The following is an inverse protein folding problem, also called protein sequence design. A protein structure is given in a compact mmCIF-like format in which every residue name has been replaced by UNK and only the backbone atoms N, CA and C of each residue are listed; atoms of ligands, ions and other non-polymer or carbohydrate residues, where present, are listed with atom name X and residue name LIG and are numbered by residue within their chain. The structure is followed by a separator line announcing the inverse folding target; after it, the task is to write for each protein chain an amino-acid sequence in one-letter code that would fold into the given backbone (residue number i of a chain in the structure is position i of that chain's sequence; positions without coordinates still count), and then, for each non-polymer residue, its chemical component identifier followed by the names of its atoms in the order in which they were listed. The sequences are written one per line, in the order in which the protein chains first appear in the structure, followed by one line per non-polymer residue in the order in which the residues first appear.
data_IF_820057810846
#
_entry.id   IF_820057810846
#
_cell.length_a   1.000
_cell.length_b   1.000
_cell.length_c   1.000
_cell.angle_alpha   90.00
_cell.angle_beta   90.00
_cell.angle_gamma   90.00
#
_symmetry.space_group_name_H-M   'P 1'
#
loop_
_entity.id
_entity.type
_entity.pdbx_description
1 polymer ?
#
# COMPACT_ATOMS: atom_id res chain seq x y z
N UNK A 1 12.88 -18.75 12.90
CA UNK A 1 12.70 -20.25 11.63
C UNK A 1 11.93 -19.85 11.23
N UNK A 2 11.55 -20.63 9.58
CA UNK A 2 10.64 -20.46 8.28
C UNK A 2 9.44 -21.28 8.24
N UNK A 3 8.31 -21.31 8.59
CA UNK A 3 6.89 -21.72 8.45
C UNK A 3 6.79 -22.18 7.11
N UNK A 4 7.11 -23.83 6.68
CA UNK A 4 6.14 -23.56 5.37
C UNK A 4 5.77 -25.12 5.58
N UNK A 5 4.71 -25.70 4.66
CA UNK A 5 3.75 -26.80 4.65
C UNK A 5 3.25 -27.14 6.18
N UNK A 6 2.90 -26.56 6.63
CA UNK A 6 2.71 -26.76 7.97
C UNK A 6 3.62 -27.18 8.86
N UNK A 7 4.98 -27.01 8.60
CA UNK A 7 6.09 -27.50 9.58
C UNK A 7 7.10 -26.05 9.58
N UNK A 8 8.50 -26.46 10.76
CA UNK A 8 9.18 -25.08 11.07
C UNK A 8 10.23 -25.51 10.09
N UNK A 9 10.90 -24.74 9.65
CA UNK A 9 12.49 -25.21 8.84
C UNK A 9 13.33 -24.56 9.21
N UNK A 10 14.96 -25.09 9.15
CA UNK A 10 15.59 -24.15 9.93
C UNK A 10 16.74 -24.15 8.49
N UNK A 11 17.49 -22.95 8.54
CA UNK A 11 17.83 -22.94 6.71
C UNK A 11 18.99 -24.37 6.79
N UNK A 12 19.66 -24.21 7.15
CA UNK A 12 20.28 -25.95 6.87
C UNK A 12 19.65 -26.90 5.99
N UNK A 13 18.46 -27.07 7.01
CA UNK A 13 17.21 -28.04 6.86
C UNK A 13 17.07 -27.81 4.84
N UNK A 14 16.56 -26.35 4.86
CA UNK A 14 16.19 -26.07 3.36
C UNK A 14 17.52 -26.29 2.81
N UNK A 15 18.47 -25.65 2.73
CA UNK A 15 19.84 -25.98 2.01
C UNK A 15 20.19 -27.04 1.57
N UNK A 16 19.96 -28.22 2.15
CA UNK A 16 19.84 -29.49 2.28
C UNK A 16 19.05 -30.02 0.98
N UNK A 17 17.75 -29.52 1.07
CA UNK A 17 16.99 -30.02 0.25
C UNK A 17 16.55 -29.42 -0.84
N UNK A 18 17.01 -28.39 -0.82
CA UNK A 18 16.97 -27.58 -2.00
C UNK A 18 18.14 -26.78 -2.83
N UNK A 19 18.43 -27.24 -3.51
CA UNK A 19 20.03 -26.39 -3.89
C UNK A 19 20.33 -25.08 -3.61
N UNK A 20 19.32 -23.95 -4.06
CA UNK A 20 19.06 -23.01 -4.43
C UNK A 20 17.10 -22.51 -3.96
N UNK A 21 17.06 -22.26 -3.00
CA UNK A 21 15.91 -21.99 -2.25
C UNK A 21 15.32 -20.82 -3.02
N UNK A 22 16.60 -19.47 -3.34
CA UNK A 22 16.04 -18.33 -4.35
C UNK A 22 14.78 -18.87 -5.80
N UNK A 23 15.56 -19.79 -6.02
CA UNK A 23 14.80 -20.86 -6.77
C UNK A 23 13.20 -20.89 -6.97
N UNK A 24 12.77 -21.32 -5.88
CA UNK A 24 12.36 -22.40 -5.43
C UNK A 24 10.93 -21.16 -4.96
N UNK A 25 11.83 -20.11 -4.14
CA UNK A 25 10.97 -18.87 -3.87
C UNK A 25 11.73 -17.69 -4.08
N UNK A 26 11.60 -16.06 -3.67
CA UNK A 26 12.25 -15.22 -3.90
C UNK A 26 11.68 -13.95 -4.52
N UNK A 27 12.91 -13.45 -5.31
CA UNK A 27 12.53 -12.05 -6.00
C UNK A 27 12.74 -12.33 -7.36
N UNK A 28 11.66 -12.08 -8.24
CA UNK A 28 11.85 -11.87 -9.69
C UNK A 28 11.46 -10.72 -10.68
N UNK A 29 12.32 -10.34 -11.29
CA UNK A 29 11.87 -8.67 -11.90
C UNK A 29 11.47 -9.17 -13.34
N UNK A 30 10.14 -9.16 -13.64
CA UNK A 30 9.58 -9.12 -14.67
C UNK A 30 9.07 -8.25 -15.30
N UNK A 31 9.45 -8.01 -16.68
CA UNK A 31 8.51 -7.22 -17.56
C UNK A 31 7.48 -7.04 -18.50
N UNK A 32 6.39 -6.37 -18.91
CA UNK A 32 5.07 -6.44 -19.50
C UNK A 32 5.20 -6.32 -20.87
N UNK A 33 5.34 -7.61 -21.80
CA UNK A 33 5.96 -7.72 -22.63
C UNK A 33 4.42 -7.01 -24.34
N UNK A 34 3.42 -6.98 -24.11
CA UNK A 34 1.85 -6.60 -24.44
C UNK A 34 0.68 -5.69 -23.79
N UNK A 35 0.23 -5.36 -24.54
CA UNK A 35 -1.21 -4.35 -23.47
C UNK A 35 -0.90 -3.13 -23.07
N UNK A 36 -1.33 -2.52 -22.54
CA UNK A 36 -1.45 -1.27 -21.76
C UNK A 36 -0.38 -1.05 -20.78
N UNK A 37 0.06 -1.95 -20.58
CA UNK A 37 1.37 -2.29 -19.42
C UNK A 37 2.43 -2.84 -20.19
N UNK A 38 2.61 -2.85 -21.68
CA UNK A 38 3.71 -2.90 -22.42
C UNK A 38 5.17 -1.69 -21.77
N UNK A 39 6.42 -2.39 -21.06
CA UNK A 39 7.60 -1.99 -20.92
C UNK A 39 7.04 -1.67 -19.63
N UNK A 40 6.44 -1.92 -18.35
CA UNK A 40 6.26 -1.88 -17.26
C UNK A 40 6.78 -2.70 -16.61
N UNK A 41 7.50 -2.45 -15.70
CA UNK A 41 8.63 -3.66 -14.47
C UNK A 41 7.92 -3.37 -13.26
N UNK A 42 8.31 -4.91 -12.70
CA UNK A 42 7.46 -5.40 -11.76
C UNK A 42 8.78 -6.47 -10.75
N UNK A 43 8.23 -5.99 -9.91
CA UNK A 43 9.27 -7.40 -8.71
C UNK A 43 7.89 -8.21 -8.96
N UNK A 44 7.94 -9.91 -8.89
CA UNK A 44 7.02 -10.96 -8.61
C UNK A 44 7.90 -11.36 -7.14
N UNK A 45 7.21 -11.47 -5.72
CA UNK A 45 7.82 -12.01 -4.98
C UNK A 45 7.16 -13.20 -3.87
N UNK A 46 7.64 -14.11 -4.04
CA UNK A 46 7.35 -15.71 -3.70
C UNK A 46 7.42 -15.78 -2.45
N UNK A 47 7.09 -15.54 -1.17
CA UNK A 47 7.68 -15.99 0.09
C UNK A 47 7.02 -16.81 0.73
N UNK A 48 6.88 -18.09 0.11
CA UNK A 48 6.04 -19.12 0.28
C UNK A 48 5.28 -19.09 1.48
N UNK A 49 4.62 -20.20 2.16
CA UNK A 49 3.64 -20.33 2.89
C UNK A 49 2.54 -19.53 2.28
N UNK A 50 2.19 -20.15 0.94
CA UNK A 50 0.49 -19.39 -0.09
C UNK A 50 1.25 -17.79 -0.92
N UNK A 51 1.86 -17.23 0.01
CA UNK A 51 1.99 -15.58 -0.23
C UNK A 51 2.68 -15.14 -1.42
N UNK A 52 2.22 -14.65 -2.22
CA UNK A 52 2.98 -14.40 -3.73
C UNK A 52 2.06 -12.59 -3.86
N UNK A 53 3.23 -11.97 -3.90
CA UNK A 53 3.36 -10.34 -4.04
C UNK A 53 4.00 -9.55 -5.22
N UNK A 54 3.13 -9.34 -5.78
CA UNK A 54 3.95 -7.65 -6.61
C UNK A 54 4.35 -6.29 -6.17
N UNK A 55 5.41 -5.91 -6.95
CA UNK A 55 5.67 -4.03 -6.36
C UNK A 55 5.89 -4.25 -7.74
N UNK A 56 5.25 -2.68 -7.62
CA UNK A 56 4.87 -2.11 -9.23
C UNK A 56 6.38 -1.09 -9.13
N UNK A 57 7.03 -1.02 -9.77
CA UNK A 57 8.43 -0.36 -10.04
C UNK A 57 8.66 0.84 -10.74
N UNK A 58 7.31 1.13 -11.56
CA UNK A 58 6.53 2.51 -12.29
C UNK A 58 5.83 3.05 -11.71
N UNK A 59 5.60 2.52 -10.17
CA UNK A 59 4.48 3.22 -9.54
C UNK A 59 5.25 3.52 -8.01
N UNK A 60 6.21 4.13 -7.47
CA UNK A 60 6.84 4.47 -6.42
C UNK A 60 6.97 2.89 -5.65
N UNK A 61 7.06 1.70 -6.01
CA UNK A 61 7.13 0.42 -5.65
C UNK A 61 5.96 0.45 -4.80
N UNK A 62 4.71 0.65 -5.17
CA UNK A 62 3.43 0.27 -4.75
C UNK A 62 2.82 -1.29 -4.84
N UNK A 63 2.52 -1.60 -4.02
CA UNK A 63 2.18 -2.96 -3.73
C UNK A 63 0.98 -3.09 -4.99
N UNK A 64 1.49 -3.90 -5.93
CA UNK A 64 0.39 -5.00 -6.95
C UNK A 64 -0.66 -6.00 -6.57
N UNK A 65 -0.47 -7.03 -7.51
CA UNK A 65 -0.97 -8.26 -6.86
C UNK A 65 -0.82 -8.94 -5.99
N UNK A 66 -1.89 -9.01 -4.88
CA UNK A 66 -1.03 -9.86 -3.56
C UNK A 66 -2.29 -10.86 -3.90
N UNK A 67 -1.67 -12.42 -3.71
CA UNK A 67 -2.80 -13.39 -3.58
C UNK A 67 -2.13 -14.37 -2.70
N UNK A 68 -3.07 -14.72 -1.91
CA UNK A 68 -2.19 -15.67 -0.44
C UNK A 68 -3.41 -17.10 -0.59
N UNK A 69 -2.97 -18.35 -0.53
CA UNK A 69 -3.53 -19.51 -0.67
C UNK A 69 -4.58 -19.67 -2.34
N UNK A 70 -4.33 -19.11 -3.44
CA UNK A 70 -5.34 -18.42 -4.32
C UNK A 70 -6.36 -17.72 -3.97
N UNK A 71 -6.17 -16.79 -2.84
CA UNK A 71 -6.94 -15.72 -1.99
C UNK A 71 -6.62 -14.36 -3.20
N UNK A 72 -7.28 -13.81 -3.75
CA UNK A 72 -6.81 -12.41 -4.33
C UNK A 72 -6.87 -11.31 -3.23
N UNK A 73 -5.71 -10.45 -2.61
CA UNK A 73 -6.05 -9.51 -1.67
C UNK A 73 -5.74 -8.26 -2.58
N UNK A 74 -6.31 -7.83 -3.11
CA UNK A 74 -6.28 -6.92 -4.26
C UNK A 74 -7.51 -6.33 -4.91
N UNK A 75 -7.59 -5.15 -5.41
CA UNK A 75 -8.31 -4.57 -6.46
C UNK A 75 -7.76 -4.84 -8.33
N UNK A 76 -8.83 -5.80 -8.54
CA UNK A 76 -8.38 -6.26 -10.67
C UNK A 76 -9.19 -5.11 -11.18
N UNK A 77 -8.79 -4.09 -11.04
CA UNK A 77 -9.77 -3.18 -12.27
C UNK A 77 -9.38 -3.10 -13.82
N UNK A 78 -10.56 -2.87 -14.50
CA UNK A 78 -10.15 -3.40 -15.92
C UNK A 78 -8.55 -2.54 -16.47
N UNK A 79 -7.61 -1.92 -15.68
CA UNK A 79 -6.90 -0.88 -16.12
C UNK A 79 -5.42 -1.51 -15.21
N UNK A 80 -5.27 -2.84 -15.60
CA UNK A 80 -3.86 -2.64 -14.85
C UNK A 80 -2.60 -2.22 -15.41
N UNK A 81 -2.60 -0.79 -14.67
CA UNK A 81 -1.74 -0.10 -15.09
C UNK A 81 -0.37 0.17 -13.86
N UNK A 82 0.42 -0.38 -13.99
CA UNK A 82 1.49 0.40 -13.45
C UNK A 82 2.56 1.39 -14.21
N UNK A 83 1.86 1.60 -15.51
CA UNK A 83 2.62 2.27 -16.30
C UNK A 83 1.69 3.96 -16.61
N UNK A 84 2.51 5.10 -16.08
CA UNK A 84 2.35 6.16 -16.23
C UNK A 84 2.17 6.69 -17.69
N UNK A 85 0.56 6.15 -18.49
CA UNK A 85 0.35 6.12 -20.00
C UNK A 85 -0.03 7.92 -20.20
N UNK A 86 0.30 8.38 -20.92
CA UNK A 86 -0.27 9.65 -21.59
C UNK A 86 -2.02 10.00 -20.97
N UNK A 87 -2.74 9.50 -20.82
CA UNK A 87 -3.95 9.15 -20.78
C UNK A 87 -4.13 10.30 -18.92
N UNK A 88 -5.30 11.09 -18.96
CA UNK A 88 -4.97 11.68 -17.97
C UNK A 88 -5.42 11.12 -16.47
N UNK A 89 -4.49 11.29 -15.71
CA UNK A 89 -4.00 11.34 -14.42
C UNK A 89 -5.71 10.87 -13.19
N UNK A 90 -6.65 11.66 -14.19
CA UNK A 90 -7.76 11.72 -13.54
C UNK A 90 -8.53 10.12 -13.50
N UNK A 91 -7.70 9.75 -14.67
CA UNK A 91 -8.74 7.85 -14.20
C UNK A 91 -7.43 6.54 -13.68
N UNK A 92 -6.25 7.35 -13.35
CA UNK A 92 -5.75 6.22 -12.19
C UNK A 92 -6.18 5.32 -11.67
N UNK A 93 -5.81 3.93 -11.92
CA UNK A 93 -6.34 2.81 -11.65
C UNK A 93 -5.88 3.01 -10.11
N UNK A 94 -6.83 2.30 -9.44
CA UNK A 94 -6.35 1.78 -7.78
C UNK A 94 -6.13 0.38 -8.12
N UNK A 95 -5.75 0.29 -9.31
CA UNK A 95 -5.00 -1.35 -9.16
C UNK A 95 -4.19 -2.08 -8.20
N UNK A 96 -3.86 -3.09 -8.11
CA UNK A 96 -3.17 -3.92 -6.84
C UNK A 96 -4.41 -3.16 -5.33
N UNK A 97 -3.28 -3.79 -4.15
CA UNK A 97 -3.28 -3.57 -3.11
C UNK A 97 -2.98 -2.32 -2.47
N UNK A 98 -2.31 -1.81 -2.26
CA UNK A 98 -1.73 -0.35 -2.21
C UNK A 98 -1.55 0.44 -3.30
N UNK A 99 -2.46 1.76 -3.18
CA UNK A 99 -1.47 2.49 -4.15
C UNK A 99 -0.94 3.63 -2.77
N UNK A 100 -0.18 4.47 -3.07
CA UNK A 100 0.67 5.86 -2.42
C UNK A 100 -0.06 6.85 -2.48
N UNK A 101 -0.66 7.74 -2.01
CA UNK A 101 -1.31 8.84 -2.54
C UNK A 101 -0.39 9.94 -1.85
N UNK A 102 -0.11 11.16 -2.33
CA UNK A 102 1.12 12.13 -1.66
C UNK A 102 2.06 12.27 -2.70
N UNK A 103 2.90 12.91 -1.98
CA UNK A 103 3.35 13.65 -0.45
C UNK A 103 3.28 15.11 -0.73
N UNK A 104 2.79 15.45 -1.72
CA UNK A 104 2.64 16.88 -2.37
C UNK A 104 0.74 17.43 -2.44
N UNK A 105 0.43 16.18 -2.41
CA UNK A 105 -1.76 16.67 -2.28
C UNK A 105 -2.15 15.58 -1.85
N UNK A 106 -3.45 15.14 -1.07
CA UNK A 106 -4.00 13.59 -0.99
C UNK A 106 -5.49 13.47 -1.42
N UNK A 107 -6.03 12.74 -2.03
CA UNK A 107 -7.78 12.84 -2.33
C UNK A 107 -7.87 13.68 -3.43
N UNK A 108 -9.12 13.96 -3.87
CA UNK A 108 -9.83 14.95 -4.98
C UNK A 108 -8.64 15.85 -5.25
N UNK A 109 -8.55 16.28 -6.67
CA UNK A 109 -8.07 17.60 -7.56
C UNK A 109 -8.54 18.38 -6.64
N UNK A 110 -7.85 19.65 -6.73
CA UNK A 110 -7.94 21.13 -6.23
C UNK A 110 -7.39 21.74 -6.89
N UNK A 111 -7.48 23.33 -7.14
CA UNK A 111 -6.97 24.55 -6.99
C UNK A 111 -7.24 25.27 -6.48
N UNK A 112 -5.83 25.93 -5.26
CA UNK A 112 -6.07 26.70 -4.34
C UNK A 112 -4.64 27.53 -4.53
N UNK A 113 -5.00 28.81 -4.64
CA UNK A 113 -4.13 30.01 -4.68
C UNK A 113 -3.75 30.30 -6.16
N UNK A 114 -4.47 29.56 -6.96
CA UNK A 114 -4.17 29.88 -8.77
C UNK A 114 -3.22 28.64 -8.73
N UNK A 115 -3.04 27.36 -7.75
CA UNK A 115 -1.83 26.30 -8.15
C UNK A 115 -2.67 24.86 -7.81
N UNK A 116 -3.08 23.69 -8.94
CA UNK A 116 -3.76 23.04 -9.10
C UNK A 116 -2.69 21.63 -8.71
N UNK A 117 -3.60 20.93 -7.77
CA UNK A 117 -3.15 19.82 -7.28
C UNK A 117 -3.55 18.73 -7.84
N UNK A 118 -3.15 17.53 -8.51
CA UNK A 118 -3.91 16.54 -8.78
C UNK A 118 -4.29 15.52 -7.98
N UNK A 119 -5.43 14.78 -8.41
CA UNK A 119 -6.17 13.56 -7.46
C UNK A 119 -4.98 12.87 -7.03
N UNK A 120 -4.92 12.63 -5.53
CA UNK A 120 -4.01 11.78 -4.69
C UNK A 120 -2.42 12.42 -4.91
N UNK A 121 -2.21 12.88 -5.62
CA UNK A 121 -0.72 13.93 -5.16
C UNK A 121 -0.24 13.43 -6.66
N UNK A 122 0.79 13.55 -6.41
CA UNK A 122 1.85 13.52 -7.43
C UNK A 122 3.11 12.39 -7.52
N UNK A 123 2.88 11.57 -6.54
CA UNK A 123 3.34 10.34 -6.66
C UNK A 123 3.10 9.40 -7.34
N UNK A 124 1.81 9.08 -7.37
CA UNK A 124 1.23 8.41 -8.02
C UNK A 124 1.34 8.04 -9.29
N UNK A 125 2.10 8.67 -10.30
CA UNK A 125 2.71 8.27 -11.64
C UNK A 125 4.50 8.49 -11.42
N UNK A 126 4.97 8.43 -10.02
CA UNK A 126 6.60 8.15 -10.10
C UNK A 126 6.87 6.91 -10.54
N UNK A 127 7.86 6.29 -11.30
CA UNK A 127 9.01 5.32 -11.62
C UNK A 127 10.17 5.42 -10.02
N UNK A 128 10.08 4.24 -9.08
CA UNK A 128 11.04 3.85 -8.66
C UNK A 128 12.86 4.01 -8.84
N UNK A 129 13.31 4.33 -8.42
CA UNK A 129 14.53 4.23 -8.64
C UNK A 129 15.14 2.96 -7.52
N UNK A 130 14.88 1.55 -8.36
CA UNK A 130 15.03 0.24 -7.27
C UNK A 130 16.78 0.09 -6.83
N UNK A 131 16.75 0.72 -5.61
CA UNK A 131 18.52 0.73 -5.06
C UNK A 131 18.89 -0.90 -4.34
N UNK A 132 17.51 -1.95 -4.30
CA UNK A 132 18.12 -3.13 -3.93
C UNK A 132 17.00 -4.12 -4.23
N UNK A 133 16.88 -5.33 -4.27
CA UNK A 133 15.80 -6.52 -3.86
C UNK A 133 16.45 -7.64 -3.76
N UNK A 134 16.92 -8.23 -2.19
CA UNK A 134 17.37 -9.56 -1.70
C UNK A 134 16.85 -10.16 -0.95
N UNK A 135 17.03 -11.21 -0.92
CA UNK A 135 17.36 -12.35 0.26
C UNK A 135 17.67 -11.62 1.48
N UNK A 136 17.85 -11.43 2.71
CA UNK A 136 17.86 -11.18 4.01
C UNK A 136 18.19 -12.32 4.96
N UNK A 137 19.44 -13.22 4.93
CA UNK A 137 19.33 -13.97 6.14
C UNK A 137 20.01 -13.71 7.59
N UNK A 138 19.11 -14.07 8.44
CA UNK A 138 19.78 -14.01 10.11
C UNK A 138 19.31 -15.34 10.73
N UNK A 139 20.57 -15.80 10.89
CA UNK A 139 20.58 -17.39 11.41
C UNK A 139 19.32 -18.38 10.48
N UNK A 140 18.19 -18.86 11.28
CA UNK A 140 17.00 -19.33 10.79
C UNK A 140 15.95 -18.50 10.00
N UNK A 141 16.03 -17.65 9.98
CA UNK A 141 14.72 -16.06 8.92
C UNK A 141 15.36 -16.05 8.10
N UNK A 142 14.91 -15.68 7.45
CA UNK A 142 14.91 -15.17 5.77
C UNK A 142 13.59 -13.85 5.80
N UNK A 143 14.22 -12.84 5.22
CA UNK A 143 13.60 -11.25 5.11
C UNK A 143 13.68 -11.18 3.33
N UNK A 144 13.19 -11.21 2.66
CA UNK A 144 13.12 -10.15 1.38
C UNK A 144 12.90 -8.93 1.64
N UNK A 145 13.77 -8.09 1.17
CA UNK A 145 13.96 -6.29 1.34
C UNK A 145 14.10 -5.99 0.36
N UNK A 146 13.11 -5.27 -0.18
CA UNK A 146 13.18 -4.73 -1.25
C UNK A 146 12.92 -2.92 -1.24
N UNK A 147 14.37 -2.25 -1.43
CA UNK A 147 14.60 -0.25 -1.57
C UNK A 147 14.64 0.47 -2.56
N UNK A 148 13.77 1.44 -1.95
CA UNK A 148 13.71 2.00 -3.41
C UNK A 148 13.57 3.76 -3.23
N UNK A 149 14.00 4.43 -3.92
CA UNK A 149 13.58 6.21 -3.77
C UNK A 149 12.91 6.59 -4.97
N UNK A 150 11.77 7.35 -5.21
CA UNK A 150 11.42 8.15 -5.71
C UNK A 150 11.40 9.62 -5.31
N UNK A 151 11.87 10.35 -6.56
CA UNK A 151 12.04 11.72 -6.31
C UNK A 151 11.19 12.82 -6.89
N UNK A 152 10.07 13.50 -6.06
CA UNK A 152 9.53 14.72 -6.51
C UNK A 152 9.81 15.69 -6.27
N UNK A 153 9.94 16.30 -7.99
CA UNK A 153 11.23 18.13 -7.89
C UNK A 153 10.39 18.86 -8.58
N UNK A 154 10.10 20.09 -8.53
CA UNK A 154 9.70 20.77 -9.36
C UNK A 154 11.00 22.33 -9.01
N UNK A 155 11.18 22.90 -9.69
CA UNK A 155 12.29 23.81 -10.42
C UNK A 155 11.53 25.58 -9.18
N UNK A 156 10.44 25.51 -8.86
CA UNK A 156 10.19 27.05 -8.65
C UNK A 156 9.37 26.51 -7.42
N UNK A 157 9.29 25.01 -6.73
CA UNK A 157 8.94 24.87 -5.63
C UNK A 157 9.43 24.13 -4.41
N UNK A 158 10.45 23.50 -5.17
CA UNK A 158 11.25 22.46 -4.33
C UNK A 158 11.20 20.90 -4.64
N UNK A 159 11.36 20.32 -3.79
CA UNK A 159 11.08 18.96 -4.00
C UNK A 159 11.30 18.35 -2.67
N UNK A 160 10.86 16.58 -2.97
CA UNK A 160 10.68 15.78 -1.71
C UNK A 160 10.99 14.19 -2.50
N UNK A 161 12.05 13.20 -1.36
CA UNK A 161 12.29 12.15 -2.07
C UNK A 161 11.78 11.75 -1.06
N UNK A 162 11.17 10.36 -1.70
CA UNK A 162 10.28 9.02 -0.64
C UNK A 162 11.83 8.20 -0.85
N UNK A 163 11.65 7.42 0.03
CA UNK A 163 12.83 6.62 0.42
C UNK A 163 11.76 5.14 1.32
N UNK A 164 11.89 4.38 0.36
CA UNK A 164 10.53 3.03 0.44
C UNK A 164 11.25 1.79 1.07
N UNK A 165 11.04 1.60 2.06
CA UNK A 165 11.89 -0.25 2.45
C UNK A 165 10.24 -1.40 2.47
N UNK A 166 10.09 -2.40 1.90
CA UNK A 166 9.11 -3.66 1.75
C UNK A 166 10.29 -4.47 2.46
N UNK A 167 9.57 -5.18 2.97
CA UNK A 167 9.89 -6.53 3.57
C UNK A 167 8.92 -7.76 3.79
N UNK A 168 9.21 -8.92 3.55
CA UNK A 168 8.09 -9.40 3.20
C UNK A 168 8.81 -11.06 3.79
N UNK A 169 8.70 -11.21 4.62
CA UNK A 169 8.72 -12.22 5.51
C UNK A 169 8.75 -13.79 4.65
N UNK A 170 9.84 -14.50 4.54
CA UNK A 170 9.87 -15.83 3.98
C UNK A 170 9.28 -16.89 5.16
N UNK A 171 7.69 -17.47 4.77
CA UNK A 171 7.10 -18.24 5.26
C UNK A 171 6.18 -17.80 5.97
N UNK A 172 6.33 -16.14 6.06
CA UNK A 172 5.08 -15.86 6.33
C UNK A 172 3.79 -15.24 5.86
N UNK A 173 2.93 -14.50 6.18
CA UNK A 173 1.91 -14.47 5.49
C UNK A 173 1.84 -12.68 5.84
N UNK A 174 2.72 -11.95 5.98
CA UNK A 174 2.81 -10.47 5.99
C UNK A 174 3.57 -9.79 5.18
N UNK A 175 2.96 -8.31 4.57
CA UNK A 175 4.06 -7.02 3.80
C UNK A 175 3.70 -6.34 4.75
N UNK A 176 5.46 -5.59 5.41
CA UNK A 176 5.70 -4.40 5.72
C UNK A 176 6.16 -3.50 5.10
N UNK A 177 5.81 -2.11 4.97
CA UNK A 177 6.32 -0.50 4.14
C UNK A 177 6.91 0.32 5.47
N UNK A 178 7.63 0.59 5.10
CA UNK A 178 8.51 1.94 5.91
C UNK A 178 8.77 2.71 4.66
N UNK A 179 8.36 3.93 5.15
CA UNK A 179 8.42 5.34 4.38
C UNK A 179 9.35 6.47 5.11
N UNK A 180 10.52 6.45 4.51
CA UNK A 180 10.22 8.21 4.65
C UNK A 180 10.78 9.09 3.49
N UNK A 181 10.10 10.01 4.04
CA UNK A 181 9.73 11.30 2.58
C UNK A 181 10.49 12.70 3.41
N UNK A 182 11.74 12.81 3.03
CA UNK A 182 12.59 13.59 3.34
C UNK A 182 12.74 14.87 2.36
N UNK A 183 12.09 16.58 2.81
CA UNK A 183 12.04 17.67 2.08
C UNK A 183 13.78 17.94 1.55
N UNK A 184 14.03 18.20 0.21
CA UNK A 184 15.44 18.09 -0.19
C UNK A 184 15.47 19.66 -1.20
N UNK A 185 14.38 20.27 -0.96
CA UNK A 185 14.60 21.40 -1.49
C UNK A 185 13.10 22.19 -0.85
N UNK A 186 12.88 23.34 -0.84
CA UNK A 186 12.09 24.59 -0.14
C UNK A 186 11.57 23.98 0.98
N UNK A 187 10.34 24.75 0.90
CA UNK A 187 9.48 24.28 2.49
C UNK A 187 8.19 23.86 1.71
N UNK A 188 8.08 22.69 2.58
CA UNK A 188 6.28 22.35 2.11
C UNK A 188 5.45 21.24 2.75
N UNK A 189 4.77 21.37 2.58
CA UNK A 189 3.81 20.14 3.97
C UNK A 189 4.00 18.83 3.17
N UNK A 190 3.88 17.91 4.19
CA UNK A 190 3.58 16.69 3.78
C UNK A 190 2.28 15.95 4.17
N UNK A 191 1.71 15.80 2.58
CA UNK A 191 0.60 14.85 2.91
C UNK A 191 0.18 13.22 2.43
N UNK A 192 0.28 12.30 3.36
CA UNK A 192 0.46 11.12 2.99
C UNK A 192 -0.96 10.52 3.24
N UNK A 193 -1.39 9.62 2.40
CA UNK A 193 -2.63 8.19 2.15
C UNK A 193 -2.06 7.48 1.68
N UNK A 194 -2.00 5.97 2.29
CA UNK A 194 -2.03 4.83 1.59
C UNK A 194 -3.60 4.05 2.06
N UNK A 195 -3.75 3.96 -0.39
CA UNK A 195 -4.92 3.26 -0.67
C UNK A 195 -5.10 2.06 -0.51
N UNK A 196 -5.61 1.54 -0.06
CA UNK A 196 -5.56 -0.25 0.30
C UNK A 196 -6.40 -0.64 -0.26
N UNK A 197 -6.48 -1.00 -1.47
CA UNK A 197 -7.54 -1.59 -2.34
C UNK A 197 -8.23 -2.77 -2.49
N UNK A 198 -9.14 -3.01 -1.91
CA UNK A 198 -10.12 -4.86 -2.03
C UNK A 198 -10.94 -5.02 -2.79
N UNK A 199 -10.69 -5.96 -3.37
CA UNK A 199 -12.02 -6.36 -4.97
C UNK A 199 -12.57 -7.46 -4.26
N UNK A 200 -13.07 -8.20 -4.68
CA UNK A 200 -13.38 -9.70 -4.79
C UNK A 200 -12.46 -10.85 -4.03
N UNK A 201 -12.27 -11.29 -2.85
CA UNK A 201 -14.15 -11.80 -2.14
C UNK A 201 -14.60 -10.58 -1.03
N UNK A 202 -13.86 -9.28 -1.08
CA UNK A 202 -14.07 -8.48 0.09
C UNK A 202 -14.72 -7.31 -0.17
N UNK A 203 -15.18 -7.23 -1.87
CA UNK A 203 -16.29 -5.83 -2.26
C UNK A 203 -17.76 -6.79 -2.12
N UNK A 204 -18.18 -6.99 -0.98
CA UNK A 204 -19.98 -7.97 -0.73
C UNK A 204 -20.37 -7.02 0.42
N UNK A 205 -21.65 -6.91 0.18
CA UNK A 205 -21.97 -6.47 1.95
C UNK A 205 -21.91 -6.86 3.01
N UNK A 206 -22.19 -8.34 2.24
CA UNK A 206 -21.74 -9.04 3.98
C UNK A 206 -20.40 -8.57 4.55
N UNK A 207 -19.00 -8.34 3.59
CA UNK A 207 -17.93 -8.21 4.74
C UNK A 207 -18.49 -6.90 5.85
N UNK A 208 -17.66 -7.43 6.48
CA UNK A 208 -17.32 -6.48 8.14
C UNK A 208 -16.12 -5.75 8.24
N UNK A 209 -16.12 -4.86 8.78
CA UNK A 209 -14.96 -4.11 9.16
C UNK A 209 -15.13 -3.68 10.28
N UNK A 210 -13.46 -4.05 11.14
CA UNK A 210 -13.52 -3.52 12.56
C UNK A 210 -12.26 -2.65 12.51
N UNK A 211 -12.29 -1.37 13.43
CA UNK A 211 -11.07 -0.46 13.87
C UNK A 211 -11.03 -0.96 15.39
N UNK A 212 -9.61 -2.08 15.56
CA UNK A 212 -9.27 -2.04 16.92
C UNK A 212 -10.57 -2.90 17.73
N UNK A 213 -10.82 -4.01 16.64
CA UNK A 213 -12.07 -4.58 17.28
C UNK A 213 -13.66 -4.17 17.46
N UNK A 214 -13.34 -2.85 17.37
CA UNK A 214 -14.50 -1.81 17.46
C UNK A 214 -15.17 -2.07 15.98
N UNK A 215 -16.44 -2.41 15.43
CA UNK A 215 -17.48 -2.94 14.43
C UNK A 215 -17.61 -1.05 13.59
N UNK A 216 -17.16 -1.18 12.43
CA UNK A 216 -17.57 0.61 11.40
C UNK A 216 -18.02 -0.12 10.33
N UNK A 217 -18.42 -1.16 10.34
CA UNK A 217 -19.40 -1.65 9.38
C UNK A 217 -20.24 -1.01 8.92
N UNK A 218 -20.48 0.17 8.61
CA UNK A 218 -21.61 1.23 8.37
C UNK A 218 -22.59 1.01 7.16
N UNK A 219 -23.79 0.74 7.49
CA UNK A 219 -24.84 0.36 6.29
C UNK A 219 -25.02 1.63 6.08
N UNK A 220 -24.93 3.07 6.50
CA UNK A 220 -25.02 3.98 6.16
C UNK A 220 -23.62 4.80 5.52
N UNK A 221 -23.50 4.60 4.35
CA UNK A 221 -22.42 5.33 3.54
C UNK A 221 -22.37 6.76 3.26
N UNK A 222 -21.52 7.84 3.09
CA UNK A 222 -21.65 9.15 2.71
C UNK A 222 -22.15 9.66 1.66
N UNK A 223 -22.37 10.37 1.08
CA UNK A 223 -22.69 10.59 -0.17
C UNK A 223 -21.45 10.59 -1.30
N UNK A 224 -20.35 10.16 -1.28
CA UNK A 224 -19.38 9.46 -1.56
C UNK A 224 -19.02 7.74 -1.60
N UNK A 225 -19.59 7.63 -0.49
CA UNK A 225 -19.70 6.17 0.03
C UNK A 225 -18.59 5.66 0.67
N UNK A 226 -17.80 7.15 1.63
CA UNK A 226 -17.22 7.00 2.40
C UNK A 226 -16.97 7.31 3.85
N UNK A 227 -16.56 7.06 4.61
CA UNK A 227 -16.61 7.08 6.33
C UNK A 227 -15.53 7.57 6.75
N UNK A 228 -15.09 8.02 7.41
CA UNK A 228 -14.19 8.33 8.37
C UNK A 228 -14.33 8.33 9.60
N UNK A 229 -13.01 7.78 10.16
CA UNK A 229 -12.85 7.28 11.92
C UNK A 229 -11.36 8.09 11.92
N UNK A 230 -11.49 8.63 13.40
CA UNK A 230 -10.02 9.37 14.12
C UNK A 230 -9.75 8.38 14.96
N UNK A 231 -8.39 8.19 14.79
CA UNK A 231 -7.82 7.73 16.00
C UNK A 231 -6.85 8.37 16.98
N UNK A 232 -6.20 7.16 17.57
CA UNK A 232 -5.43 8.35 18.26
C UNK A 232 -3.82 7.98 18.54
N UNK A 233 -2.90 8.09 19.10
CA UNK A 233 -1.30 8.31 19.27
C UNK A 233 -0.84 6.92 19.23
N UNK A 234 -1.40 5.71 18.93
CA UNK A 234 -1.45 4.51 19.28
C UNK A 234 -1.15 3.87 17.63
N UNK A 235 -0.89 2.49 17.77
CA UNK A 235 -1.28 1.60 16.77
C UNK A 235 -2.35 1.35 16.75
N UNK A 236 -3.04 1.34 15.04
CA UNK A 236 -4.55 1.06 15.47
C UNK A 236 -4.42 -0.43 14.09
N UNK A 237 -5.24 -0.99 14.45
CA UNK A 237 -5.39 -2.47 12.99
C UNK A 237 -6.92 -2.32 12.79
N UNK A 238 -6.82 -1.72 11.28
CA UNK A 238 -8.30 -2.21 10.24
C UNK A 238 -8.75 -3.38 10.19
N UNK A 239 -9.16 -4.02 10.16
CA UNK A 239 -9.69 -5.50 10.06
C UNK A 239 -10.46 -5.11 8.87
N UNK A 240 -10.79 -6.20 7.68
CA UNK A 240 -11.81 -7.04 6.46
C UNK A 240 -12.00 -7.70 6.87
N UNK A 241 -12.97 -8.17 6.89
CA UNK A 241 -13.58 -10.10 7.02
C UNK A 241 -14.17 -10.20 5.67
N UNK A 242 -14.48 -10.93 4.67
CA UNK A 242 -14.95 -11.02 3.55
C UNK A 242 -16.03 -12.42 4.51
N UNK A 243 -17.24 -11.97 3.76
CA UNK A 243 -18.32 -12.83 4.08
C UNK A 243 -18.22 -14.64 3.50
N UNK A 244 -17.22 -14.56 2.92
CA UNK A 244 -16.64 -15.96 2.37
C UNK A 244 -15.46 -16.65 3.43
N UNK A 245 -15.25 -15.55 3.89
CA UNK A 245 -14.37 -16.40 5.22
C UNK A 245 -12.81 -15.72 5.12
N UNK A 246 -12.35 -14.99 4.14
CA UNK A 246 -11.04 -14.92 4.31
C UNK A 246 -10.80 -13.14 4.99
N UNK A 247 -9.70 -13.18 5.49
CA UNK A 247 -9.74 -11.74 6.27
C UNK A 247 -8.08 -10.41 5.97
N UNK A 248 -8.32 -9.49 6.00
CA UNK A 248 -6.88 -8.58 5.75
C UNK A 248 -6.99 -7.70 7.45
N UNK A 249 -5.80 -7.43 7.76
CA UNK A 249 -5.30 -6.69 8.97
C UNK A 249 -4.56 -5.39 7.89
N UNK A 250 -4.52 -4.46 8.30
CA UNK A 250 -4.18 -3.41 8.10
C UNK A 250 -3.84 -2.56 9.72
N UNK A 251 -2.14 -2.66 9.75
CA UNK A 251 -1.92 -2.03 10.60
C UNK A 251 -0.90 -0.89 10.59
N UNK A 252 -1.07 0.36 11.69
CA UNK A 252 -1.04 1.72 10.99
C UNK A 252 -0.64 2.23 12.35
N UNK A 253 -0.07 3.86 12.40
CA UNK A 253 0.19 4.13 13.54
C UNK A 253 -0.53 5.45 13.46
N UNK A 254 -1.57 5.65 14.46
CA UNK A 254 -2.11 6.63 14.40
C UNK A 254 -1.72 7.98 15.13
N UNK A 255 -0.43 7.91 15.16
CA UNK A 255 0.68 9.24 15.68
C UNK A 255 0.94 9.87 13.99
N UNK A 256 0.94 8.99 13.11
CA UNK A 256 1.29 9.70 11.95
C UNK A 256 0.15 9.76 10.57
N UNK A 257 -0.85 8.50 10.87
CA UNK A 257 -2.61 8.82 10.18
C UNK A 257 -3.18 8.58 11.35
N UNK A 258 -3.57 10.10 11.91
CA UNK A 258 -4.73 10.10 12.51
C UNK A 258 -6.06 10.00 12.02
N UNK A 259 -5.81 9.35 10.59
CA UNK A 259 -7.38 9.34 10.28
C UNK A 259 -7.68 8.05 9.50
N UNK A 260 -8.63 7.47 9.70
CA UNK A 260 -8.99 6.11 9.12
C UNK A 260 -9.99 6.92 8.42
N UNK A 261 -10.23 6.44 6.77
CA UNK A 261 -10.81 6.25 5.58
C UNK A 261 -11.25 5.17 5.29
N UNK A 262 -13.02 4.87 4.77
CA UNK A 262 -13.67 3.89 4.64
C UNK A 262 -14.25 4.35 3.37
N UNK A 263 -13.64 3.40 2.27
CA UNK A 263 -14.60 3.59 0.55
C UNK A 263 -15.33 2.19 0.68
N UNK A 264 -16.28 2.39 0.31
CA UNK A 264 -17.21 1.32 -0.15
C UNK A 264 -18.06 1.68 -1.33
N UNK A 265 -17.79 1.32 -2.78
CA UNK A 265 -18.10 0.98 -3.77
C UNK A 265 -18.31 -0.19 -4.09
N UNK A 266 -19.85 -0.69 -4.60
CA UNK A 266 -20.34 -2.05 -4.61
C UNK A 266 -21.03 -1.59 -6.09
N UNK A 267 -20.89 -0.95 -6.85
CA UNK A 267 -21.60 -0.74 -8.43
C UNK A 267 -21.23 -1.60 -9.13
N UNK A 268 -21.94 -2.12 -10.10
CA UNK A 268 -21.72 -2.97 -10.86
C UNK A 268 -20.65 -3.37 -11.62
N UNK A 269 -19.61 -4.00 -11.52
CA UNK A 269 -18.14 -4.22 -12.47
C UNK A 269 -17.64 -3.21 -12.05
N UNK A 270 -17.51 -2.54 -10.10
CA UNK A 270 -16.64 -1.98 -9.64
C UNK A 270 -16.06 -2.90 -8.37
N UNK A 271 -17.00 -3.33 -7.71
CA UNK A 271 -16.62 -4.02 -6.63
C UNK A 271 -15.52 -3.79 -5.58
N UNK A 272 -15.50 -2.59 -4.85
CA UNK A 272 -14.07 -2.16 -4.51
C UNK A 272 -14.82 -1.37 -2.95
N UNK A 273 -13.61 -2.02 -2.01
CA UNK A 273 -13.55 -1.69 -0.85
C UNK A 273 -12.06 -1.07 -0.56
N UNK A 274 -11.81 0.07 0.02
CA UNK A 274 -10.70 0.77 0.46
C UNK A 274 -10.62 0.72 2.05
N UNK A 275 -9.11 0.61 2.71
CA UNK A 275 -8.99 1.32 3.42
C UNK A 275 -8.04 1.75 3.70
N UNK A 276 -7.64 3.27 4.15
CA UNK A 276 -6.83 4.63 3.92
C UNK A 276 -6.82 5.00 4.88
N UNK A 277 -5.42 4.93 5.73
CA UNK A 277 -4.96 5.62 6.44
C UNK A 277 -4.33 6.83 6.23
N UNK A 278 -4.63 7.96 6.51
CA UNK A 278 -4.20 9.03 6.05
C UNK A 278 -3.89 10.10 7.35
N UNK A 279 -2.84 10.86 6.59
CA UNK A 279 -2.64 12.33 8.07
C UNK A 279 -3.32 13.36 8.24
N UNK A 280 -4.18 13.56 7.80
CA UNK A 280 -5.40 14.79 7.52
C UNK A 280 -6.63 14.24 7.44
N UNK A 281 -7.78 14.82 8.52
CA UNK A 281 -9.25 14.81 7.89
C UNK A 281 -9.64 15.33 6.59
N UNK A 282 -10.53 14.65 6.14
CA UNK A 282 -11.50 14.59 4.83
C UNK A 282 -12.00 16.40 4.80
N UNK A 283 -11.07 17.29 4.68
CA UNK A 283 -11.71 18.82 4.10
C UNK A 283 -10.53 18.95 3.27
N UNK A 284 -11.12 19.96 2.83
CA UNK A 284 -10.48 20.99 2.01
C UNK A 284 -9.22 21.21 2.02
N UNK A 285 -7.59 20.98 0.96
CA UNK A 285 -6.79 21.51 1.02
C UNK A 285 -6.77 23.02 1.69
N UNK A 286 -7.76 23.82 0.73
CA UNK A 286 -8.09 25.67 1.56
C UNK A 286 -7.99 25.58 2.66
N UNK A 287 -9.13 24.51 3.69
CA UNK A 287 -9.57 24.67 4.50
C UNK A 287 -8.71 24.34 6.02
N UNK A 288 -7.96 22.95 5.28
CA UNK A 288 -7.03 22.58 6.04
C UNK A 288 -5.37 23.26 6.25
N UNK A 289 -5.24 24.00 5.34
CA UNK A 289 -4.44 25.23 5.30
C UNK A 289 -4.91 27.03 6.28
N UNK A 290 -5.95 27.42 6.26
CA UNK A 290 -6.65 28.02 6.88
C UNK A 290 -7.14 27.65 8.94
N UNK A 291 -7.02 26.52 8.88
CA UNK A 291 -6.98 26.45 10.13
C UNK A 291 -5.31 25.39 10.57
N UNK A 292 -4.71 25.59 10.17
CA UNK A 292 -3.08 25.11 10.73
C UNK A 292 -2.78 24.06 10.33
N UNK A 293 -3.76 23.64 9.51
CA UNK A 293 -3.51 21.79 9.82
C UNK A 293 -2.31 21.06 8.93
N UNK A 294 -2.03 22.31 7.80
CA UNK A 294 -0.72 21.50 7.27
C UNK A 294 0.46 22.64 7.45
N UNK A 295 0.89 21.84 8.82
CA UNK A 295 2.47 22.40 9.18
C UNK A 295 3.48 22.50 7.80
N UNK A 296 4.17 23.01 7.45
CA UNK A 296 5.38 22.91 6.61
C UNK A 296 6.59 21.85 7.65
N UNK A 297 7.37 20.89 6.60
CA UNK A 297 8.82 20.61 6.84
C UNK A 297 9.53 21.32 5.97
N UNK A 298 10.68 21.74 6.31
CA UNK A 298 11.85 22.47 6.01
C UNK A 298 12.68 21.60 5.24
N UNK A 299 13.68 22.01 4.12
CA UNK A 299 14.80 21.36 3.55
C UNK A 299 15.94 20.92 5.03
N UNK A 300 15.84 19.26 4.36
CA UNK A 300 16.86 18.40 5.49
C UNK A 300 15.99 17.94 6.63
N UNK A 301 14.39 18.04 6.75
CA UNK A 301 13.78 17.40 7.76
C UNK A 301 13.10 16.39 6.83
N UNK A 302 12.38 15.41 7.80
CA UNK A 302 12.01 13.79 6.85
C UNK A 302 10.73 13.64 7.98
N UNK A 303 9.99 13.29 7.61
CA UNK A 303 8.57 12.47 7.89
C UNK A 303 8.87 11.12 7.61
N UNK A 304 8.16 9.88 8.56
CA UNK A 304 8.36 8.31 8.41
C UNK A 304 6.84 7.95 8.56
N UNK A 305 6.56 7.00 7.75
CA UNK A 305 5.25 6.50 7.81
C UNK A 305 5.31 4.96 7.65
N UNK A 306 4.07 4.07 8.02
CA UNK A 306 4.94 2.83 7.88
C UNK A 306 2.87 2.03 7.85
N UNK A 307 3.27 0.84 7.26
CA UNK A 307 2.20 -0.16 6.93
C UNK A 307 3.02 -1.64 7.68
N UNK A 308 1.29 -2.48 8.04
CA UNK A 308 1.94 -3.88 7.59
C UNK A 308 0.45 -4.43 7.31
N UNK A 309 0.78 -5.07 6.36
CA UNK A 309 -0.77 -6.29 5.97
C UNK A 309 -0.38 -7.24 6.31
N UNK A 310 -1.40 -8.14 6.90
CA UNK A 310 -1.25 -9.74 7.46
C UNK A 310 -2.88 -10.48 6.61
N UNK A 311 -2.47 -10.79 5.98
CA UNK A 311 -2.93 -12.19 5.16
C UNK A 311 -3.77 -13.33 5.81
N UNK A 312 -5.19 -13.54 5.88
CA UNK A 312 -5.88 -14.59 6.35
C UNK A 312 -6.39 -14.99 5.65
N UNK A 313 -6.41 -16.11 4.20
CA UNK A 313 -7.26 -17.07 3.59
C UNK A 313 -8.07 -18.17 4.41
N UNK A 314 -8.67 -18.57 3.66
CA UNK A 314 -9.90 -19.37 3.77
C UNK A 314 -9.29 -20.74 5.08
N UNK A 315 -10.00 -21.26 5.99
CA UNK A 315 -9.56 -22.07 6.45
C UNK A 315 -7.97 -21.85 7.68
N UNK A 316 -8.09 -20.81 7.89
CA UNK A 316 -7.04 -20.86 8.86
C UNK A 316 -8.12 -19.86 10.61
N UNK A 317 -7.38 -20.58 11.61
CA UNK A 317 -8.00 -19.61 12.35
C UNK A 317 -7.99 -17.98 12.66
N UNK A 318 -8.42 -17.44 12.50
CA UNK A 318 -8.46 -15.83 13.30
C UNK A 318 -7.77 -15.59 13.86
N UNK A 319 -6.94 -14.52 14.48
CA UNK A 319 -6.58 -14.12 16.01
C UNK A 319 -7.88 -13.64 16.70
N UNK A 320 -8.42 -13.88 17.96
CA UNK A 320 -9.22 -13.25 18.51
C UNK A 320 -8.40 -12.19 19.27
#
# INVERSE_FOLDING_TARGET
MICLFGRNWTRKELEYLIPDPDRLFGIRRVQQIEGNTRGSQTLQVDAGAGLKVEILLDRSCDIGAVWCDGVPFHWAGPLQTSFPTSQSVTNTTLYGLMQTCGFDHIRGAETVDGKSWPKHGSIINLPANLLTARALWAGDSCIYRIEAETVMYNLKEGGMKLHRIIEIPLGKREVKIFDEVKIISGNMPIMAMYHANLGFPFSSEGATLALDKKDITSKALDQDGITTHSTDNRKHIARIISEYGPALDLEFDGSTFPVLQVLRNFKPGVGLVCLEPATHERLSRAVLMSEGDLPTVSTGESRCFGATFRFYPMGLEQPN
#
